data_IF_448828422556
#
_entry.id   IF_448828422556
#
_cell.length_a   1.000
_cell.length_b   1.000
_cell.length_c   1.000
_cell.angle_alpha   90.00
_cell.angle_beta   90.00
_cell.angle_gamma   90.00
#
_symmetry.space_group_name_H-M   'P 1'
#
loop_
_entity.id
_entity.type
_entity.pdbx_description
1 polymer ?
#
# COMPACT_ATOMS: atom_id res chain seq x y z
N UNK A 1 -13.94 19.75 -14.81
CA UNK A 1 -12.89 20.73 -14.47
C UNK A 1 -12.20 20.46 -12.52
N UNK A 2 -11.22 19.73 -12.80
CA UNK A 2 -10.74 19.06 -11.23
C UNK A 2 -10.21 20.77 -10.81
N UNK A 3 -10.12 20.62 -9.48
CA UNK A 3 -9.93 22.10 -8.45
C UNK A 3 -8.28 21.64 -8.40
N UNK A 4 -7.66 22.44 -8.95
CA UNK A 4 -5.93 22.53 -8.88
C UNK A 4 -5.37 22.28 -7.21
N UNK A 5 -4.92 21.80 -6.01
CA UNK A 5 -4.86 21.90 -5.13
C UNK A 5 -3.54 22.51 -5.30
N UNK A 6 -2.86 23.54 -3.94
CA UNK A 6 -1.91 24.35 -4.36
C UNK A 6 -0.89 23.51 -3.49
N UNK A 7 0.09 23.56 -4.67
CA UNK A 7 1.35 22.77 -3.96
C UNK A 7 2.08 23.88 -2.76
N UNK A 8 2.02 23.62 -1.79
CA UNK A 8 2.91 24.66 -1.28
C UNK A 8 4.50 24.83 -1.32
N UNK A 9 4.53 25.87 -1.85
CA UNK A 9 6.28 26.17 -1.78
C UNK A 9 6.60 26.09 -0.93
N UNK A 10 8.20 24.90 -0.44
CA UNK A 10 8.90 24.83 0.07
C UNK A 10 9.92 25.92 0.09
N UNK A 11 9.93 26.51 1.34
CA UNK A 11 10.58 27.69 1.47
C UNK A 11 11.94 27.73 0.85
N UNK A 12 13.19 27.82 0.22
CA UNK A 12 14.26 27.77 -0.42
C UNK A 12 14.79 28.74 1.25
N UNK A 13 15.67 27.68 2.10
CA UNK A 13 16.48 28.29 2.79
C UNK A 13 18.08 28.47 2.15
N UNK A 14 18.05 29.95 1.84
CA UNK A 14 18.92 30.76 1.02
C UNK A 14 20.25 30.69 2.17
N UNK A 15 20.99 29.64 1.94
CA UNK A 15 22.52 29.39 2.00
C UNK A 15 22.79 31.12 2.31
N UNK A 16 23.22 31.79 2.86
CA UNK A 16 23.98 32.93 2.79
C UNK A 16 25.76 32.68 2.49
N UNK A 17 25.79 32.12 1.66
CA UNK A 17 27.01 31.86 1.37
C UNK A 17 27.91 33.67 1.55
N UNK A 18 28.10 34.10 2.60
CA UNK A 18 28.99 35.19 2.57
C UNK A 18 30.34 34.62 1.91
N UNK A 19 29.76 35.81 0.82
CA UNK A 19 31.37 36.25 -0.29
C UNK A 19 32.56 36.07 -0.01
N UNK A 20 33.01 34.94 0.26
CA UNK A 20 34.73 35.18 0.19
C UNK A 20 35.11 36.13 -0.40
N UNK A 21 34.99 37.78 -0.45
CA UNK A 21 35.73 38.69 -1.27
C UNK A 21 37.20 38.23 -1.38
N UNK A 22 37.74 38.47 -2.50
CA UNK A 22 38.40 37.94 -2.94
C UNK A 22 40.05 38.91 -2.30
N UNK A 23 40.86 37.79 -2.22
CA UNK A 23 42.50 38.35 -1.55
C UNK A 23 43.29 38.60 -2.74
N UNK A 24 42.95 39.76 -3.68
CA UNK A 24 43.42 40.32 -4.09
C UNK A 24 44.09 41.42 -4.15
N UNK A 25 44.51 41.80 -2.80
CA UNK A 25 44.74 43.15 -2.52
C UNK A 25 46.06 43.30 -1.63
N UNK A 26 46.88 41.84 -1.65
CA UNK A 26 48.57 41.93 -1.14
C UNK A 26 49.75 41.45 -2.17
N UNK A 27 49.10 41.64 -3.21
CA UNK A 27 50.74 41.30 -3.51
C UNK A 27 51.06 42.35 -3.97
N UNK A 28 51.51 43.84 -2.99
CA UNK A 28 52.70 44.09 -3.78
C UNK A 28 53.02 44.86 -2.71
N UNK A 29 53.65 44.15 -1.97
CA UNK A 29 54.71 44.47 -0.91
C UNK A 29 56.19 44.23 -1.24
N UNK A 30 57.17 45.01 -1.27
CA UNK A 30 58.27 44.48 -1.00
C UNK A 30 58.75 42.74 -0.56
N UNK A 31 59.46 42.20 -1.17
CA UNK A 31 60.06 40.50 -0.79
C UNK A 31 60.63 41.26 0.59
N UNK A 32 59.67 41.32 2.01
CA UNK A 32 60.52 40.78 2.96
C UNK A 32 61.35 39.55 3.09
N UNK A 33 62.64 39.77 3.53
CA UNK A 33 63.15 38.79 3.80
C UNK A 33 62.22 37.71 4.82
N UNK A 34 61.93 36.55 4.40
CA UNK A 34 60.67 35.83 5.37
C UNK A 34 61.57 35.62 6.67
N UNK A 35 61.79 35.40 7.66
CA UNK A 35 62.55 35.17 8.74
C UNK A 35 61.94 33.97 9.66
N UNK A 36 62.98 33.32 10.25
CA UNK A 36 62.24 32.09 11.18
C UNK A 36 61.05 32.07 12.10
N UNK A 37 61.13 33.48 12.56
CA UNK A 37 60.28 33.82 13.34
C UNK A 37 58.64 34.02 12.66
N UNK A 38 58.84 34.90 11.68
CA UNK A 38 57.82 34.71 10.87
C UNK A 38 57.35 32.93 10.18
N UNK A 39 58.06 31.80 10.09
CA UNK A 39 57.27 30.97 9.92
C UNK A 39 56.98 30.11 11.28
N UNK A 40 57.08 30.26 12.17
CA UNK A 40 57.11 29.66 13.92
C UNK A 40 55.93 30.31 13.73
N UNK A 41 55.63 31.71 13.52
CA UNK A 41 54.09 32.02 14.02
C UNK A 41 53.34 31.41 12.92
N UNK A 42 53.63 31.59 11.44
CA UNK A 42 52.92 30.65 10.82
C UNK A 42 52.61 29.38 11.12
N UNK A 43 53.10 28.65 11.33
CA UNK A 43 53.01 27.59 12.12
C UNK A 43 51.95 27.19 13.11
N UNK A 44 52.11 28.27 14.26
CA UNK A 44 51.35 28.25 15.51
C UNK A 44 49.41 29.09 14.71
N UNK A 45 49.77 29.60 13.82
CA UNK A 45 48.10 30.17 13.34
C UNK A 45 47.62 29.01 12.74
N UNK A 46 48.12 28.10 12.02
CA UNK A 46 47.73 27.08 11.43
C UNK A 46 46.98 26.13 12.15
N UNK A 47 47.90 25.98 13.24
CA UNK A 47 47.68 25.12 14.80
C UNK A 47 46.36 25.23 15.38
N UNK A 48 46.54 26.76 15.43
CA UNK A 48 45.22 27.39 16.18
C UNK A 48 43.74 26.79 15.53
N UNK A 49 44.14 27.46 13.81
CA UNK A 49 43.15 27.33 12.72
C UNK A 49 42.36 25.79 12.55
N UNK A 50 43.05 24.78 13.12
CA UNK A 50 43.50 23.39 12.84
C UNK A 50 42.12 22.85 13.95
N UNK A 51 42.93 23.52 15.31
CA UNK A 51 42.20 23.21 16.43
C UNK A 51 40.40 24.07 16.26
N UNK A 52 40.51 24.98 15.68
CA UNK A 52 39.31 25.16 15.66
C UNK A 52 38.22 24.69 14.73
N UNK A 53 38.88 24.10 13.49
CA UNK A 53 38.18 23.44 12.46
C UNK A 53 37.54 22.38 12.75
N UNK A 54 38.70 21.29 13.82
CA UNK A 54 38.67 19.86 14.36
C UNK A 54 37.04 20.18 15.29
N UNK A 55 37.10 21.44 16.24
CA UNK A 55 35.86 22.09 16.67
C UNK A 55 34.91 21.82 16.21
N UNK A 56 34.90 22.69 15.54
CA UNK A 56 33.68 22.87 14.68
C UNK A 56 33.11 21.60 14.00
N UNK A 57 33.72 20.80 13.11
CA UNK A 57 33.70 19.34 13.07
C UNK A 57 32.89 18.41 13.98
N UNK A 58 33.52 18.59 15.01
CA UNK A 58 33.22 17.84 15.96
C UNK A 58 31.65 17.67 16.32
N UNK A 59 31.54 19.51 16.68
CA UNK A 59 29.90 20.21 16.74
C UNK A 59 28.92 19.68 15.80
N UNK A 60 29.08 19.65 14.72
CA UNK A 60 28.51 19.48 13.54
C UNK A 60 28.33 17.85 13.66
N UNK A 61 29.04 17.58 13.61
CA UNK A 61 29.21 15.51 13.50
C UNK A 61 28.18 15.31 14.71
N UNK A 62 28.35 15.62 16.23
CA UNK A 62 27.33 15.65 17.32
C UNK A 62 25.96 16.10 16.94
N UNK A 63 25.41 17.35 16.33
CA UNK A 63 24.54 17.71 15.65
C UNK A 63 23.95 17.01 14.47
N UNK A 64 24.37 16.04 13.89
CA UNK A 64 24.05 15.41 12.69
C UNK A 64 23.55 13.93 13.25
N UNK A 65 24.57 13.30 14.30
CA UNK A 65 24.48 12.26 14.86
C UNK A 65 22.86 12.28 15.68
N UNK A 66 22.51 13.48 16.63
CA UNK A 66 21.06 13.28 17.46
C UNK A 66 20.36 13.76 16.09
N UNK A 67 20.16 14.74 14.80
CA UNK A 67 18.91 14.67 14.16
C UNK A 67 18.61 12.82 13.32
N UNK A 68 20.20 12.38 13.13
CA UNK A 68 19.69 10.82 12.80
C UNK A 68 19.28 9.88 13.96
N UNK A 69 19.50 10.27 15.47
CA UNK A 69 18.07 9.22 16.47
C UNK A 69 17.14 9.83 16.24
N UNK A 70 17.10 11.35 16.06
CA UNK A 70 15.47 11.87 16.04
C UNK A 70 14.62 11.03 14.37
N UNK A 71 15.59 10.90 13.87
CA UNK A 71 14.48 10.31 12.28
C UNK A 71 14.53 9.18 12.77
N UNK A 72 15.10 8.03 12.78
CA UNK A 72 15.06 6.66 13.49
C UNK A 72 14.00 6.62 14.64
N UNK A 73 14.24 7.51 15.03
CA UNK A 73 12.84 6.92 16.26
C UNK A 73 11.49 7.51 15.51
N UNK A 74 11.44 8.59 14.97
CA UNK A 74 10.03 8.88 14.24
C UNK A 74 10.24 7.33 13.39
N UNK A 75 10.73 7.06 12.59
CA UNK A 75 10.65 6.11 11.47
C UNK A 75 9.99 5.05 12.46
N UNK A 76 10.35 4.14 13.50
CA UNK A 76 10.51 3.52 14.02
C UNK A 76 8.53 3.63 14.85
N UNK A 77 8.33 4.81 15.25
CA UNK A 77 7.08 5.07 15.55
C UNK A 77 6.07 5.40 14.22
N UNK A 78 6.63 5.72 12.99
CA UNK A 78 5.53 5.89 11.77
C UNK A 78 5.57 4.00 11.27
N UNK A 79 6.16 3.10 11.50
CA UNK A 79 6.49 1.84 11.54
C UNK A 79 5.13 1.05 12.10
N UNK A 80 5.31 1.40 13.36
CA UNK A 80 4.72 0.86 14.47
C UNK A 80 3.10 1.15 14.44
N UNK A 81 2.98 2.77 13.74
CA UNK A 81 1.67 2.72 13.88
C UNK A 81 0.92 2.44 12.92
N UNK A 82 1.81 2.12 11.27
CA UNK A 82 1.40 1.44 10.45
C UNK A 82 0.87 0.04 10.40
N UNK A 83 1.95 -0.59 10.63
CA UNK A 83 1.33 -1.98 11.52
C UNK A 83 0.48 -2.51 12.02
N UNK A 84 -0.18 -1.06 13.12
CA UNK A 84 -1.30 -1.31 13.85
C UNK A 84 -2.39 -0.97 13.06
N UNK A 85 -2.83 0.15 11.67
CA UNK A 85 -3.13 0.01 10.93
C UNK A 85 -3.79 -0.97 10.10
N UNK A 86 -2.55 -1.57 9.81
CA UNK A 86 -2.82 -2.96 8.69
C UNK A 86 -3.05 -4.34 9.92
N UNK A 87 -2.90 -4.13 10.93
CA UNK A 87 -3.94 -5.26 11.97
C UNK A 87 -5.44 -4.87 11.99
N UNK A 88 -5.42 -3.68 12.22
CA UNK A 88 -7.18 -2.44 12.21
C UNK A 88 -7.79 -2.87 10.76
N UNK A 89 -7.38 -3.16 9.53
CA UNK A 89 -7.63 -3.14 8.82
C UNK A 89 -8.18 -4.77 8.40
N UNK A 90 -6.66 -5.79 8.70
CA UNK A 90 -6.86 -6.71 8.34
C UNK A 90 -8.10 -7.66 9.23
N UNK A 91 -8.83 -7.36 10.70
CA UNK A 91 -9.66 -7.43 11.22
C UNK A 91 -11.00 -6.31 10.95
N UNK A 92 -10.62 -5.64 10.29
CA UNK A 92 -12.08 -5.22 9.27
C UNK A 92 -12.68 -5.64 8.35
N UNK A 93 -11.49 -6.20 7.43
CA UNK A 93 -11.92 -7.48 6.42
C UNK A 93 -12.66 -8.66 6.77
N UNK A 94 -11.86 -9.14 7.85
CA UNK A 94 -12.23 -10.68 8.63
C UNK A 94 -13.61 -10.60 9.26
N UNK A 95 -14.11 -9.20 9.76
CA UNK A 95 -15.86 -8.87 10.03
C UNK A 95 -16.34 -8.86 8.77
N UNK A 96 -16.40 -8.03 7.77
CA UNK A 96 -16.42 -7.95 6.82
C UNK A 96 -17.17 -9.51 5.63
N UNK A 97 -16.32 -10.45 5.95
CA UNK A 97 -16.12 -11.50 4.81
C UNK A 97 -17.18 -11.84 5.61
N UNK A 98 -17.37 -12.40 7.71
CA UNK A 98 -18.15 -12.98 8.24
C UNK A 98 -19.38 -12.38 8.11
N UNK A 99 -19.93 -11.16 7.78
CA UNK A 99 -21.17 -10.16 7.84
C UNK A 99 -21.37 -10.70 6.25
N UNK A 100 -20.82 -10.85 5.64
CA UNK A 100 -21.42 -11.49 3.82
C UNK A 100 -21.48 -12.46 3.95
N UNK A 101 -20.54 -13.73 4.28
CA UNK A 101 -20.62 -15.16 4.18
C UNK A 101 -22.05 -15.33 5.13
N UNK A 102 -23.12 -14.98 5.27
CA UNK A 102 -24.09 -15.20 6.57
C UNK A 102 -24.67 -16.64 6.10
N UNK A 103 -25.41 -17.05 6.79
CA UNK A 103 -26.24 -18.32 6.39
C UNK A 103 -27.16 -17.84 5.99
N UNK A 104 -27.45 -16.45 5.50
CA UNK A 104 -28.84 -16.27 4.75
C UNK A 104 -28.03 -16.07 2.99
N UNK A 105 -26.92 -15.94 2.93
CA UNK A 105 -26.93 -15.68 1.69
C UNK A 105 -26.75 -16.93 0.40
N UNK A 106 -27.22 -18.18 0.94
CA UNK A 106 -27.55 -19.39 0.06
C UNK A 106 -29.25 -18.75 -0.26
N UNK A 107 -30.04 -18.13 1.15
CA UNK A 107 -31.36 -18.01 0.39
C UNK A 107 -31.38 -16.84 -0.46
N UNK A 108 -30.32 -15.68 -0.93
CA UNK A 108 -29.96 -14.83 -1.77
C UNK A 108 -30.16 -15.34 -3.19
N UNK A 109 -28.85 -16.34 -3.08
CA UNK A 109 -28.73 -16.88 -4.37
C UNK A 109 -30.51 -17.99 -5.31
N UNK A 110 -30.65 -18.25 -3.89
CA UNK A 110 -32.47 -19.30 -4.38
C UNK A 110 -32.90 -18.44 -4.73
N UNK A 111 -33.20 -17.10 -4.18
CA UNK A 111 -34.12 -16.15 -5.25
C UNK A 111 -33.72 -15.77 -6.71
N UNK A 112 -32.61 -15.70 -6.87
CA UNK A 112 -31.99 -15.87 -8.69
C UNK A 112 -31.64 -17.60 -9.03
N UNK A 113 -32.49 -18.25 -8.82
CA UNK A 113 -32.22 -19.42 -9.62
C UNK A 113 -31.28 -20.72 -8.93
N UNK A 114 -30.33 -20.39 -8.48
CA UNK A 114 -29.28 -20.98 -7.38
C UNK A 114 -29.50 -21.67 -5.93
N UNK A 115 -29.42 -23.05 -6.05
CA UNK A 115 -29.73 -23.79 -5.09
C UNK A 115 -28.47 -23.93 -3.94
N UNK A 116 -27.97 -23.47 -3.16
CA UNK A 116 -26.36 -23.66 -3.03
C UNK A 116 -26.72 -24.22 -1.29
N UNK A 117 -26.24 -25.27 -0.99
CA UNK A 117 -26.52 -25.89 0.80
C UNK A 117 -25.51 -25.98 1.64
N UNK A 118 -24.00 -25.04 1.17
CA UNK A 118 -22.73 -25.34 2.05
C UNK A 118 -22.27 -23.75 1.78
N UNK A 119 -21.97 -23.27 2.73
CA UNK A 119 -20.95 -22.22 2.67
C UNK A 119 -19.76 -22.63 3.14
N UNK A 120 -18.58 -22.24 2.61
CA UNK A 120 -17.21 -22.73 2.71
C UNK A 120 -16.68 -21.28 2.87
N UNK A 121 -15.40 -20.59 4.41
CA UNK A 121 -14.82 -20.03 4.15
C UNK A 121 -13.47 -20.47 4.04
N UNK A 122 -12.22 -19.82 3.02
CA UNK A 122 -10.82 -20.38 2.93
C UNK A 122 -9.93 -19.52 3.82
N UNK A 123 -10.40 -18.71 4.74
CA UNK A 123 -9.34 -17.64 5.64
C UNK A 123 -7.91 -18.29 5.50
N UNK A 124 -7.92 -19.67 5.92
CA UNK A 124 -6.73 -20.71 6.33
C UNK A 124 -6.15 -21.52 5.22
N UNK A 125 -6.64 -21.58 4.15
CA UNK A 125 -6.60 -22.65 3.17
C UNK A 125 -5.36 -22.89 2.51
N UNK A 126 -4.88 -23.61 1.96
CA UNK A 126 -3.68 -23.89 0.94
C UNK A 126 -3.96 -23.88 -0.40
N UNK A 127 -2.82 -23.86 -0.96
CA UNK A 127 -2.96 -24.45 -2.77
C UNK A 127 -4.02 -23.25 -3.25
N UNK A 128 -4.48 -23.24 -4.46
CA UNK A 128 -5.47 -22.63 -5.03
C UNK A 128 -6.76 -21.59 -4.15
N UNK A 129 -7.19 -22.44 -3.15
CA UNK A 129 -8.73 -21.84 -2.79
C UNK A 129 -8.17 -20.82 -1.51
N UNK A 130 -6.90 -20.66 -1.40
CA UNK A 130 -6.19 -20.21 -0.37
C UNK A 130 -6.48 -18.20 -0.79
N UNK A 131 -6.58 -18.69 -1.95
CA UNK A 131 -7.14 -17.49 -3.31
C UNK A 131 -8.44 -16.74 -3.02
N UNK A 132 -9.21 -17.64 -2.51
CA UNK A 132 -10.93 -17.08 -2.18
C UNK A 132 -10.92 -16.49 -0.99
N UNK A 133 -11.82 -15.76 -0.65
CA UNK A 133 -12.43 -15.48 0.94
C UNK A 133 -13.69 -16.53 1.37
N UNK A 134 -14.23 -17.25 0.48
CA UNK A 134 -15.06 -18.17 0.49
C UNK A 134 -15.78 -18.72 -0.45
N UNK A 135 -16.72 -19.82 -0.46
CA UNK A 135 -17.38 -20.33 -1.64
C UNK A 135 -19.03 -20.70 -1.47
N UNK A 136 -19.66 -20.46 -2.04
CA UNK A 136 -20.97 -21.39 -2.17
C UNK A 136 -20.74 -22.46 -3.06
N UNK A 137 -21.25 -23.51 -2.40
CA UNK A 137 -21.62 -24.79 -3.13
C UNK A 137 -22.56 -25.93 -2.76
N UNK A 138 -23.13 -26.42 -4.07
CA UNK A 138 -23.38 -27.85 -4.02
C UNK A 138 -23.25 -28.85 -4.80
N UNK A 139 -23.83 -30.31 -5.19
CA UNK A 139 -22.86 -30.96 -5.93
C UNK A 139 -22.19 -30.90 -6.71
N UNK A 140 -23.06 -29.87 -7.47
CA UNK A 140 -22.99 -29.51 -9.18
C UNK A 140 -22.41 -28.03 -9.36
N UNK A 141 -23.06 -27.05 -8.56
CA UNK A 141 -22.33 -26.17 -8.65
C UNK A 141 -21.40 -25.41 -7.53
N UNK A 142 -20.95 -24.52 -7.74
CA UNK A 142 -20.23 -23.64 -6.68
C UNK A 142 -19.83 -21.81 -7.45
N UNK A 143 -20.16 -21.38 -6.24
CA UNK A 143 -19.65 -19.57 -6.66
C UNK A 143 -18.81 -19.39 -5.33
N UNK A 144 -17.34 -18.93 -5.99
CA UNK A 144 -16.11 -18.66 -5.53
C UNK A 144 -16.46 -17.00 -5.34
N UNK A 145 -16.12 -16.42 -3.89
CA UNK A 145 -16.36 -15.21 -3.28
C UNK A 145 -15.19 -14.31 -3.17
N UNK A 146 -14.91 -13.40 -3.55
CA UNK A 146 -13.82 -12.68 -3.06
C UNK A 146 -14.12 -11.05 -2.32
N UNK A 147 -14.00 -11.23 -1.57
CA UNK A 147 -14.39 -10.29 -0.45
C UNK A 147 -12.98 -8.43 -0.22
N UNK A 148 -13.91 -7.57 -1.10
CA UNK A 148 -12.88 -6.24 -0.88
C UNK A 148 -13.94 -4.90 0.48
N UNK A 149 -12.82 -4.46 0.52
CA UNK A 149 -13.78 -2.90 1.32
C UNK A 149 -14.21 -2.33 0.34
N UNK A 150 -13.48 -1.55 -0.67
CA UNK A 150 -13.90 -0.86 -1.89
C UNK A 150 -13.40 -2.01 -2.59
N UNK A 151 -14.30 -1.94 -3.78
CA UNK A 151 -13.99 -2.81 -5.18
C UNK A 151 -13.72 -1.74 -6.47
N UNK A 152 -12.09 -2.28 -7.09
CA UNK A 152 -11.94 -1.45 -8.11
C UNK A 152 -11.69 -2.89 -9.29
N UNK A 153 -11.77 -2.18 -10.39
CA UNK A 153 -11.84 -3.11 -11.60
C UNK A 153 -10.83 -4.15 -11.69
N UNK A 154 -9.35 -3.43 -11.09
CA UNK A 154 -8.15 -4.43 -11.20
C UNK A 154 -8.70 -5.98 -10.52
N UNK A 155 -9.32 -5.48 -9.01
CA UNK A 155 -9.37 -6.51 -8.40
C UNK A 155 -10.40 -7.81 -9.14
N UNK A 156 -11.44 -7.33 -9.63
CA UNK A 156 -11.86 -7.98 -10.69
C UNK A 156 -11.32 -8.82 -11.58
N UNK A 157 -10.05 -8.03 -12.33
CA UNK A 157 -9.68 -8.73 -12.93
C UNK A 157 -8.55 -9.66 -12.34
N UNK A 158 -8.45 -9.42 -10.95
CA UNK A 158 -7.78 -10.43 -10.52
C UNK A 158 -8.25 -11.52 -10.40
N UNK A 159 -9.78 -11.36 -9.66
CA UNK A 159 -10.33 -12.25 -9.39
C UNK A 159 -10.60 -13.53 -10.85
N UNK A 160 -10.89 -12.81 -12.32
CA UNK A 160 -11.32 -13.74 -13.22
C UNK A 160 -9.90 -14.19 -13.23
N UNK A 161 -8.68 -13.79 -13.18
CA UNK A 161 -7.35 -14.90 -13.12
C UNK A 161 -7.79 -15.63 -12.10
N UNK A 162 -8.17 -15.82 -10.81
CA UNK A 162 -8.40 -16.59 -9.83
C UNK A 162 -9.26 -17.78 -10.36
N UNK A 163 -10.40 -17.25 -11.18
CA UNK A 163 -11.01 -18.61 -11.32
C UNK A 163 -10.78 -19.40 -12.59
N UNK A 164 -10.16 -18.89 -13.29
CA UNK A 164 -9.24 -20.18 -14.32
C UNK A 164 -8.53 -21.18 -13.64
N UNK A 165 -7.75 -20.41 -12.78
CA UNK A 165 -6.99 -21.33 -11.83
C UNK A 165 -7.61 -22.41 -10.98
N UNK A 166 -8.88 -21.86 -10.47
CA UNK A 166 -9.64 -22.68 -9.89
C UNK A 166 -10.53 -23.63 -10.78
N UNK A 167 -10.52 -23.41 -12.30
CA UNK A 167 -10.70 -24.24 -12.98
C UNK A 167 -9.69 -25.05 -13.19
N UNK A 168 -8.66 -24.92 -13.85
CA UNK A 168 -7.64 -25.44 -14.10
C UNK A 168 -7.43 -26.74 -12.84
N UNK A 169 -7.23 -26.27 -11.90
CA UNK A 169 -7.35 -27.04 -10.43
C UNK A 169 -8.34 -27.98 -10.46
N UNK A 170 -9.52 -27.76 -10.74
CA UNK A 170 -10.62 -29.01 -10.59
C UNK A 170 -10.78 -30.38 -11.66
N UNK A 171 -10.27 -29.49 -12.80
CA UNK A 171 -9.90 -30.25 -13.83
C UNK A 171 -8.48 -31.46 -13.67
N UNK A 172 -8.21 -31.43 -13.20
CA UNK A 172 -6.95 -32.17 -12.55
C UNK A 172 -7.08 -32.90 -11.54
N UNK A 173 -8.29 -32.79 -10.70
CA UNK A 173 -9.04 -33.02 -9.49
C UNK A 173 -10.04 -34.25 -9.78
N UNK A 174 -10.31 -34.06 -11.64
CA UNK A 174 -12.03 -34.41 -12.23
C UNK A 174 -12.83 -33.97 -11.45
N UNK A 175 -13.18 -32.63 -10.89
CA UNK A 175 -14.33 -31.84 -9.85
C UNK A 175 -14.87 -31.28 -11.46
N UNK A 176 -16.05 -31.81 -11.69
CA UNK A 176 -17.09 -31.39 -12.60
C UNK A 176 -18.01 -30.42 -12.62
N UNK A 177 -17.83 -29.87 -11.07
CA UNK A 177 -18.77 -28.67 -10.52
C UNK A 177 -18.59 -27.56 -11.64
N UNK A 178 -19.70 -26.70 -11.80
CA UNK A 178 -19.67 -25.65 -12.30
C UNK A 178 -19.33 -24.53 -11.73
N UNK A 179 -18.13 -23.87 -11.88
CA UNK A 179 -17.59 -22.64 -11.11
C UNK A 179 -18.48 -21.10 -11.72
N UNK A 180 -18.74 -20.46 -10.67
CA UNK A 180 -18.81 -19.21 -11.45
C UNK A 180 -17.86 -18.05 -10.48
N UNK A 181 -17.90 -17.13 -10.60
CA UNK A 181 -17.26 -16.20 -9.59
C UNK A 181 -18.27 -14.74 -8.98
N UNK A 182 -17.70 -14.15 -7.62
CA UNK A 182 -18.50 -13.29 -7.43
C UNK A 182 -17.70 -12.16 -6.50
N UNK A 183 -18.26 -11.11 -6.79
CA UNK A 183 -17.55 -9.97 -6.09
C UNK A 183 -18.14 -9.41 -4.77
N UNK A 184 -17.72 -9.35 -3.54
CA UNK A 184 -18.44 -9.14 -2.75
C UNK A 184 -17.71 -7.33 -1.83
N UNK A 185 -18.33 -6.53 -1.71
CA UNK A 185 -17.57 -5.46 -1.73
C UNK A 185 -18.62 -4.16 -0.65
N UNK A 186 -17.92 -3.75 0.53
CA UNK A 186 -18.74 -2.77 1.27
C UNK A 186 -18.71 -1.25 0.45
N UNK A 187 -18.02 -1.04 -0.44
CA UNK A 187 -17.91 0.54 -1.11
C UNK A 187 -17.62 -0.49 -2.43
N UNK A 188 -18.57 -0.01 -3.66
CA UNK A 188 -18.47 0.08 -4.69
C UNK A 188 -18.81 1.07 -5.79
N UNK A 189 -18.20 1.88 -6.94
CA UNK A 189 -18.96 2.27 -7.63
C UNK A 189 -19.68 2.30 -8.38
N UNK A 190 -20.87 2.60 -9.37
CA UNK A 190 -21.62 2.35 -10.30
C UNK A 190 -20.91 1.81 -11.77
N UNK A 191 -20.12 2.31 -12.15
CA UNK A 191 -19.12 2.09 -13.18
C UNK A 191 -18.16 0.76 -13.04
N UNK A 192 -17.76 0.41 -11.69
CA UNK A 192 -16.84 -1.17 -11.62
C UNK A 192 -18.48 -2.28 -10.75
N UNK A 193 -18.84 -1.78 -10.10
CA UNK A 193 -20.41 -2.53 -10.59
C UNK A 193 -20.88 -3.45 -11.86
N UNK A 194 -20.80 -2.21 -12.62
CA UNK A 194 -21.38 -2.54 -14.20
C UNK A 194 -20.45 -3.50 -14.97
N UNK A 195 -19.07 -3.49 -14.44
CA UNK A 195 -18.07 -3.68 -15.12
C UNK A 195 -17.73 -5.02 -14.74
N UNK A 196 -18.21 -5.47 -13.45
CA UNK A 196 -17.81 -7.11 -12.48
C UNK A 196 -19.59 -7.48 -13.61
N UNK A 197 -20.64 -6.99 -13.43
CA UNK A 197 -21.86 -7.58 -14.05
C UNK A 197 -21.62 -7.83 -15.86
N UNK A 198 -20.59 -7.21 -16.25
CA UNK A 198 -20.88 -7.21 -17.47
C UNK A 198 -19.67 -8.38 -18.17
N UNK A 199 -18.55 -8.76 -16.75
CA UNK A 199 -17.65 -9.95 -17.14
C UNK A 199 -18.33 -11.22 -16.26
N UNK A 200 -19.45 -11.26 -16.36
CA UNK A 200 -20.46 -12.45 -15.77
C UNK A 200 -20.62 -12.71 -14.42
N UNK A 201 -19.64 -11.96 -13.88
CA UNK A 201 -19.71 -12.27 -12.26
C UNK A 201 -21.04 -11.67 -10.88
N UNK A 202 -21.63 -12.48 -10.32
CA UNK A 202 -22.55 -11.83 -9.18
C UNK A 202 -21.87 -10.57 -8.64
N UNK A 203 -22.18 -9.88 -7.89
CA UNK A 203 -22.20 -8.91 -7.09
C UNK A 203 -23.03 -8.62 -5.74
N UNK A 204 -22.30 -8.74 -4.61
CA UNK A 204 -22.73 -8.72 -3.37
C UNK A 204 -22.29 -7.21 -2.65
N UNK A 205 -23.53 -7.13 -2.34
CA UNK A 205 -23.33 -5.65 -1.55
C UNK A 205 -23.91 -4.96 -0.46
N UNK A 206 -23.59 -4.22 0.80
CA UNK A 206 -24.86 -4.24 2.03
C UNK A 206 -26.15 -4.10 1.39
N UNK A 207 -27.41 -3.95 2.15
CA UNK A 207 -28.50 -3.49 1.98
C UNK A 207 -29.18 -3.42 3.20
N UNK A 208 -28.61 -2.32 4.09
CA UNK A 208 -29.78 -2.46 5.16
C UNK A 208 -28.49 -3.05 6.45
N UNK A 209 -29.27 -4.20 6.86
CA UNK A 209 -28.88 -5.04 8.05
C UNK A 209 -28.36 -6.51 7.43
N UNK A 210 -28.46 -6.28 5.89
CA UNK A 210 -28.13 -7.59 5.05
C UNK A 210 -27.53 -7.50 3.64
N UNK A 211 -27.46 -8.15 2.98
CA UNK A 211 -26.86 -8.31 1.85
C UNK A 211 -27.77 -8.29 0.96
N UNK A 212 -27.23 -7.74 -0.18
CA UNK A 212 -28.23 -7.54 -1.56
C UNK A 212 -26.89 -9.02 -2.97
N UNK A 213 -27.62 -9.60 -3.34
CA UNK A 213 -26.92 -9.99 -4.52
C UNK A 213 -27.31 -9.91 -6.00
N UNK A 214 -26.80 -9.02 -6.47
CA UNK A 214 -26.86 -8.67 -8.14
C UNK A 214 -26.38 -9.54 -9.16
N UNK A 215 -27.34 -10.29 -10.06
CA UNK A 215 -26.75 -10.91 -11.23
C UNK A 215 -26.35 -10.31 -12.38
N UNK A 216 -25.85 -11.00 -13.21
CA UNK A 216 -25.54 -10.11 -14.37
C UNK A 216 -27.19 -10.10 -15.47
N UNK A 217 -26.87 -9.07 -15.62
CA UNK A 217 -28.25 -8.78 -16.79
C UNK A 217 -27.98 -10.32 -18.12
N UNK A 218 -26.92 -10.47 -18.69
CA UNK A 218 -26.60 -11.52 -19.35
C UNK A 218 -26.56 -12.90 -18.43
N UNK A 219 -25.97 -13.86 -19.20
CA UNK A 219 -25.39 -15.09 -18.87
C UNK A 219 -24.41 -15.09 -17.90
N UNK A 220 -24.41 -15.46 -16.40
CA UNK A 220 -23.15 -16.03 -15.72
C UNK A 220 -22.00 -16.26 -16.23
N UNK A 221 -20.84 -16.30 -16.03
CA UNK A 221 -19.73 -16.64 -16.30
C UNK A 221 -19.71 -17.96 -15.65
N UNK A 222 -19.69 -19.21 -16.92
CA UNK A 222 -18.91 -20.46 -15.96
C UNK A 222 -17.61 -21.12 -16.27
N UNK A 223 -16.81 -21.19 -15.65
CA UNK A 223 -15.75 -21.97 -15.45
C UNK A 223 -15.92 -23.40 -15.15
#
# INVERSE_FOLDING_TARGET
MPAKTPVKKTTENAHQTKSLKPVKKAVKKTAKKVTWDDIQEGFRELQELHKETERTLNKALDRTNKALEEVHKAHKETEKTLNKAIGGLSNTLGSIVEHIMTPDLPQKFKKLGYSFNRIATYKFAEGVYAQIDGMLENGEQAVAVEVKTTLRKADIDEHLVRMEKIRKHADEHNDKRQFMGAMAATITDESTREYALRKGLFVIEPSGENVKVTKPEGDVRVW
#
